data_IF_592257332630
#
_entry.id   IF_592257332630
#
_cell.length_a   1.000
_cell.length_b   1.000
_cell.length_c   1.000
_cell.angle_alpha   90.00
_cell.angle_beta   90.00
_cell.angle_gamma   90.00
#
_symmetry.space_group_name_H-M   'P 1'
#
loop_
_entity.id
_entity.type
_entity.pdbx_description
1 polymer ?
#
# COMPACT_ATOMS: atom_id res chain seq x y z
N UNK A 1 4.73 6.97 19.92
CA UNK A 1 3.84 8.28 19.11
C UNK A 1 3.51 7.01 17.96
N UNK A 2 2.69 7.01 17.00
CA UNK A 2 2.48 6.84 15.77
C UNK A 2 2.62 8.27 15.02
N UNK A 3 3.49 7.67 14.07
CA UNK A 3 4.01 8.84 13.21
C UNK A 3 3.10 8.82 12.15
N UNK A 4 2.17 10.43 12.19
CA UNK A 4 1.58 10.56 11.26
C UNK A 4 2.51 11.18 9.76
N UNK A 5 2.24 10.38 8.80
CA UNK A 5 2.87 11.11 7.54
C UNK A 5 2.18 12.31 6.97
N UNK A 6 0.97 12.28 7.00
CA UNK A 6 0.33 13.76 6.88
C UNK A 6 0.13 14.90 7.93
N UNK A 7 0.91 15.53 8.05
CA UNK A 7 1.35 16.95 8.92
C UNK A 7 1.66 18.39 8.41
N UNK A 8 1.13 19.20 9.14
CA UNK A 8 1.44 20.50 8.89
C UNK A 8 2.94 20.94 8.44
N UNK A 9 4.01 20.47 9.63
CA UNK A 9 5.28 20.24 9.16
C UNK A 9 5.83 19.81 8.17
N UNK A 10 5.77 18.78 7.88
CA UNK A 10 6.19 17.76 7.06
C UNK A 10 5.60 18.68 5.74
N UNK A 11 4.27 19.04 5.21
CA UNK A 11 3.81 18.83 4.38
C UNK A 11 4.66 20.41 4.05
N UNK A 12 4.44 21.68 4.80
CA UNK A 12 5.15 22.68 4.58
C UNK A 12 6.67 22.20 4.05
N UNK A 13 7.83 20.95 4.80
CA UNK A 13 8.57 21.37 3.98
C UNK A 13 8.40 20.66 2.58
N UNK A 14 8.43 19.89 2.51
CA UNK A 14 7.99 19.06 0.80
C UNK A 14 7.19 20.28 0.00
N UNK A 15 6.54 21.02 0.12
CA UNK A 15 6.12 22.19 -0.18
C UNK A 15 7.18 22.82 -0.83
N UNK A 16 8.24 23.08 -0.19
CA UNK A 16 8.97 23.95 0.28
C UNK A 16 10.46 23.56 -1.09
N UNK A 17 10.87 22.04 -0.75
CA UNK A 17 11.22 21.60 -1.79
C UNK A 17 11.13 21.28 -3.36
N UNK A 18 9.59 21.18 -3.83
CA UNK A 18 9.47 21.19 -5.11
C UNK A 18 7.87 21.76 -4.99
N UNK A 19 7.58 22.43 -6.16
CA UNK A 19 6.70 23.24 -6.32
C UNK A 19 5.10 22.93 -6.64
N UNK A 20 5.62 21.53 -7.43
CA UNK A 20 4.51 20.80 -7.78
C UNK A 20 3.45 20.45 -6.76
N UNK A 21 3.96 20.11 -5.43
CA UNK A 21 3.42 19.97 -4.44
C UNK A 21 2.50 20.77 -3.77
N UNK A 22 3.14 21.87 -4.02
CA UNK A 22 2.55 23.47 -3.80
C UNK A 22 1.72 23.46 -4.51
N UNK A 23 1.17 23.48 -5.57
CA UNK A 23 0.44 23.33 -6.79
C UNK A 23 -0.46 22.47 -6.52
N UNK A 24 -0.25 21.31 -6.38
CA UNK A 24 -1.74 20.20 -5.89
C UNK A 24 -2.03 20.79 -4.47
N UNK A 25 -1.24 21.44 -3.34
CA UNK A 25 -2.11 21.54 -2.41
C UNK A 25 -3.07 22.46 -2.46
N UNK A 26 -2.51 24.01 -3.01
CA UNK A 26 -3.56 25.09 -2.95
C UNK A 26 -4.36 24.51 -4.08
N UNK A 27 -4.57 23.71 -4.78
CA UNK A 27 -5.63 23.53 -5.80
C UNK A 27 -6.84 22.40 -4.69
N UNK A 28 -6.08 21.40 -4.26
CA UNK A 28 -6.49 20.30 -3.75
C UNK A 28 -6.61 20.13 -2.01
N UNK A 29 -5.88 21.13 -1.62
CA UNK A 29 -5.66 20.87 -0.04
C UNK A 29 -4.75 19.92 0.24
N UNK A 30 -4.28 19.36 1.64
CA UNK A 30 -3.69 18.51 2.16
C UNK A 30 -4.37 16.86 1.77
N UNK A 31 -3.50 15.44 1.40
CA UNK A 31 -3.74 14.79 1.19
C UNK A 31 -4.84 13.78 2.37
N UNK A 32 -5.70 12.80 2.43
CA UNK A 32 -5.70 12.11 3.88
C UNK A 32 -4.61 11.89 4.39
N UNK A 33 -4.91 11.45 5.58
CA UNK A 33 -3.54 10.50 6.36
C UNK A 33 -4.18 9.21 6.43
N UNK A 34 -4.12 8.37 5.35
CA UNK A 34 -4.03 6.88 4.64
C UNK A 34 -3.88 6.22 5.89
N UNK A 35 -4.15 5.41 6.50
CA UNK A 35 -3.41 4.40 7.49
C UNK A 35 -4.09 3.18 7.91
N UNK A 36 -4.00 1.98 7.76
CA UNK A 36 -4.34 0.88 8.49
C UNK A 36 -3.74 0.10 9.61
N UNK A 37 -4.33 -0.68 10.25
CA UNK A 37 -3.81 -1.44 11.37
C UNK A 37 -2.73 -2.06 10.79
N UNK A 38 -1.60 -2.94 11.75
CA UNK A 38 -0.74 -3.62 11.43
C UNK A 38 -1.38 -4.95 11.05
N UNK A 39 -1.12 -6.04 10.78
CA UNK A 39 -1.24 -6.80 10.73
C UNK A 39 -1.43 -8.20 9.72
N UNK A 40 -2.27 -9.02 9.42
CA UNK A 40 -3.22 -10.47 8.86
C UNK A 40 -3.81 -9.65 7.77
N UNK A 41 -4.82 -9.01 8.20
CA UNK A 41 -6.23 -8.48 7.62
C UNK A 41 -5.43 -7.64 6.18
N UNK A 42 -4.55 -6.50 7.35
CA UNK A 42 -4.12 -5.26 5.91
C UNK A 42 -3.36 -6.35 4.54
N UNK A 43 -2.29 -7.17 5.37
CA UNK A 43 -1.73 -7.79 4.38
C UNK A 43 -2.29 -8.66 3.46
N UNK A 44 -3.62 -9.28 3.74
CA UNK A 44 -4.61 -10.08 2.64
C UNK A 44 -5.18 -8.71 1.77
N UNK A 45 -6.17 -7.58 2.55
CA UNK A 45 -6.24 -6.45 1.89
C UNK A 45 -5.30 -6.09 0.69
N UNK A 46 -4.26 -5.95 0.58
CA UNK A 46 -3.03 -5.28 -0.01
C UNK A 46 -2.95 -6.35 -0.81
N UNK A 47 -3.04 -7.70 -0.85
CA UNK A 47 -2.46 -8.98 -1.83
C UNK A 47 -3.68 -8.80 -2.55
N UNK A 48 -5.15 -9.01 -2.29
CA UNK A 48 -6.16 -8.39 -2.94
C UNK A 48 -6.65 -6.92 -3.74
N UNK A 49 -5.73 -6.08 -3.39
CA UNK A 49 -5.82 -4.75 -4.53
C UNK A 49 -4.12 -4.92 -5.82
N UNK A 50 -3.91 -5.97 -5.31
CA UNK A 50 -2.89 -6.23 -6.85
C UNK A 50 -3.61 -5.80 -7.84
N UNK A 51 -3.20 -5.43 -9.07
CA UNK A 51 -3.91 -5.49 -10.62
C UNK A 51 -4.91 -5.07 -10.48
N UNK A 52 -5.92 -4.73 -9.65
CA UNK A 52 -7.21 -4.22 -9.43
C UNK A 52 -7.75 -2.89 -9.30
N UNK A 53 -8.81 -2.59 -9.66
CA UNK A 53 -9.42 -1.22 -8.77
C UNK A 53 -9.57 -1.86 -7.07
N UNK A 54 -9.52 -0.67 -6.36
CA UNK A 54 -9.93 -0.40 -4.91
C UNK A 54 -11.25 -0.79 -4.54
N UNK A 55 -12.08 -0.74 -5.57
CA UNK A 55 -13.73 -1.12 -5.51
C UNK A 55 -13.81 -2.28 -5.24
N UNK A 56 -13.51 -2.94 -6.79
CA UNK A 56 -13.05 -4.22 -6.85
C UNK A 56 -12.42 -5.32 -5.77
N UNK A 57 -11.43 -4.56 -5.69
CA UNK A 57 -10.60 -5.43 -4.26
C UNK A 57 -11.40 -4.95 -2.69
N UNK A 58 -12.46 -4.37 -2.80
CA UNK A 58 -12.53 -4.32 -1.35
C UNK A 58 -14.15 -4.84 -2.09
N UNK A 59 -14.56 -4.83 -2.57
CA UNK A 59 -16.15 -6.52 -3.04
C UNK A 59 -15.67 -7.86 -3.38
N UNK A 60 -14.22 -8.03 -3.29
CA UNK A 60 -13.37 -9.16 -2.88
C UNK A 60 -13.46 -9.09 -1.60
N UNK A 61 -12.89 -8.38 -1.02
CA UNK A 61 -12.37 -8.64 0.38
C UNK A 61 -13.63 -8.94 1.32
N UNK A 62 -14.82 -8.10 1.11
CA UNK A 62 -16.34 -8.19 1.91
C UNK A 62 -17.04 -9.52 1.67
N UNK A 63 -16.76 -10.30 0.30
CA UNK A 63 -17.19 -11.65 0.08
C UNK A 63 -16.50 -12.31 1.00
N UNK A 64 -15.31 -12.31 0.89
CA UNK A 64 -14.20 -13.43 1.45
C UNK A 64 -14.32 -13.38 3.08
N UNK A 65 -14.16 -11.98 3.51
CA UNK A 65 -14.68 -11.71 5.01
C UNK A 65 -15.90 -12.01 5.47
N UNK A 66 -17.49 -12.58 4.90
CA UNK A 66 -18.62 -12.49 4.46
C UNK A 66 -18.66 -14.49 4.89
N UNK A 67 -17.79 -14.68 4.29
CA UNK A 67 -17.52 -16.36 3.59
C UNK A 67 -17.05 -16.88 5.35
N UNK A 68 -15.72 -16.44 5.97
CA UNK A 68 -15.58 -17.10 6.80
C UNK A 68 -15.83 -16.39 8.53
N UNK A 69 -15.91 -17.49 9.43
CA UNK A 69 -16.62 -17.34 10.69
C UNK A 69 -15.64 -16.05 11.44
N UNK A 70 -13.78 -16.41 11.04
CA UNK A 70 -12.78 -15.59 11.28
C UNK A 70 -12.12 -15.14 10.16
N UNK A 71 -11.86 -14.14 10.20
CA UNK A 71 -10.39 -13.79 8.98
C UNK A 71 -9.15 -13.57 10.00
N UNK A 72 -8.74 -14.93 9.88
CA UNK A 72 -7.79 -15.52 10.27
C UNK A 72 -6.72 -16.40 9.80
N UNK A 73 -5.50 -16.71 9.53
CA UNK A 73 -4.47 -17.68 8.76
C UNK A 73 -4.90 -18.89 8.72
N UNK A 74 -5.35 -19.66 9.96
CA UNK A 74 -6.14 -20.89 10.05
C UNK A 74 -7.41 -21.14 9.34
N UNK A 75 -8.08 -19.86 9.35
CA UNK A 75 -9.49 -20.40 8.39
C UNK A 75 -8.98 -20.30 6.92
N UNK A 76 -8.26 -18.98 6.64
CA UNK A 76 -8.31 -18.54 5.21
C UNK A 76 -7.27 -20.44 4.88
N UNK A 77 -6.07 -20.53 5.34
CA UNK A 77 -5.71 -21.81 4.86
C UNK A 77 -6.44 -23.13 4.30
N UNK A 78 -7.26 -23.51 5.19
CA UNK A 78 -8.11 -24.57 4.91
C UNK A 78 -8.98 -24.18 3.75
N UNK A 79 -9.86 -22.70 3.35
CA UNK A 79 -10.77 -22.76 2.31
C UNK A 79 -10.10 -23.14 0.99
N UNK A 80 -11.20 -24.54 -0.07
CA UNK A 80 -10.45 -24.82 -1.14
C UNK A 80 -10.27 -23.56 -2.56
N UNK A 81 -10.21 -24.02 -3.29
CA UNK A 81 -10.13 -22.84 -4.50
C UNK A 81 -11.51 -22.77 -4.59
N UNK A 82 -12.38 -24.23 -4.80
CA UNK A 82 -13.91 -23.63 -5.53
C UNK A 82 -14.29 -22.47 -4.41
N UNK A 83 -14.23 -22.15 -2.87
CA UNK A 83 -14.90 -21.93 -1.90
C UNK A 83 -13.99 -20.19 -2.13
N UNK A 84 -12.83 -19.85 -2.24
CA UNK A 84 -11.72 -18.75 -2.41
C UNK A 84 -13.06 -18.49 -4.24
N UNK A 85 -13.06 -18.65 -5.50
CA UNK A 85 -13.87 -18.43 -6.48
C UNK A 85 -15.01 -18.11 -6.44
N UNK A 86 -15.72 -18.65 -5.25
CA UNK A 86 -17.02 -18.26 -5.06
C UNK A 86 -17.12 -16.99 -4.29
N UNK A 87 -16.20 -16.39 -3.42
CA UNK A 87 -15.43 -15.45 -3.02
C UNK A 87 -15.04 -14.39 -4.44
N UNK A 88 -15.12 -14.95 -5.58
CA UNK A 88 -14.24 -13.66 -6.25
C UNK A 88 -12.50 -13.96 -6.57
N UNK A 89 -12.32 -14.73 -5.54
CA UNK A 89 -10.98 -14.71 -5.19
C UNK A 89 -10.11 -15.22 -7.04
N UNK A 90 -9.18 -14.79 -7.49
CA UNK A 90 -8.48 -15.82 -8.47
C UNK A 90 -7.44 -16.84 -7.94
N UNK A 91 -7.13 -17.53 -8.80
CA UNK A 91 -6.34 -19.08 -8.33
C UNK A 91 -5.09 -18.49 -7.70
N UNK A 92 -4.25 -17.34 -8.65
CA UNK A 92 -3.10 -16.74 -7.83
C UNK A 92 -3.39 -15.89 -6.61
N UNK A 93 -4.41 -15.02 -6.55
CA UNK A 93 -4.68 -14.34 -5.16
C UNK A 93 -5.01 -15.62 -3.71
N UNK A 94 -5.27 -16.72 -4.16
CA UNK A 94 -5.75 -17.81 -3.39
C UNK A 94 -4.39 -18.56 -3.02
N UNK A 95 -3.42 -18.74 -4.14
CA UNK A 95 -2.25 -18.95 -3.51
C UNK A 95 -1.75 -17.93 -2.53
N UNK A 96 -1.31 -16.50 -3.26
CA UNK A 96 -0.92 -15.62 -2.27
C UNK A 96 -1.22 -15.24 -0.59
N UNK A 97 -2.96 -15.48 -0.56
CA UNK A 97 -3.26 -15.71 0.55
C UNK A 97 -2.96 -16.58 1.14
N UNK A 98 -2.97 -17.72 0.77
CA UNK A 98 -2.39 -19.68 1.74
C UNK A 98 -1.14 -18.94 2.03
N UNK A 99 -0.13 -18.96 1.08
CA UNK A 99 1.25 -18.45 1.41
C UNK A 99 1.61 -18.07 2.79
N UNK A 100 0.74 -16.36 2.51
CA UNK A 100 0.93 -15.72 3.97
C UNK A 100 0.82 -16.33 4.83
N UNK A 101 -0.36 -17.21 5.04
CA UNK A 101 -1.23 -18.09 6.16
C UNK A 101 -0.08 -18.91 6.50
N UNK A 102 -0.04 -19.96 5.83
CA UNK A 102 0.98 -20.75 5.98
C UNK A 102 2.22 -20.77 7.04
N UNK A 103 3.28 -19.14 5.98
CA UNK A 103 4.08 -18.93 6.64
C UNK A 103 4.17 -18.21 8.41
N UNK A 104 2.56 -17.77 8.64
CA UNK A 104 2.56 -17.31 10.22
C UNK A 104 2.40 -18.78 10.87
N UNK A 105 1.55 -19.27 10.14
CA UNK A 105 1.64 -20.68 10.78
C UNK A 105 2.50 -21.97 11.52
N UNK A 106 3.33 -21.67 10.84
CA UNK A 106 4.69 -22.09 10.89
C UNK A 106 5.56 -21.67 11.59
N UNK A 107 5.65 -19.87 11.80
CA UNK A 107 5.78 -19.12 12.60
C UNK A 107 7.78 -18.84 11.99
N UNK A 108 7.12 -18.90 10.83
CA UNK A 108 8.42 -18.21 9.70
C UNK A 108 7.66 -16.78 9.66
N UNK A 109 6.80 -16.24 9.75
CA UNK A 109 6.40 -15.21 9.69
C UNK A 109 5.98 -14.07 10.94
N UNK A 110 6.08 -13.44 12.40
CA UNK A 110 5.71 -13.03 12.89
C UNK A 110 5.03 -11.28 12.85
N UNK A 111 4.12 -11.05 12.56
CA UNK A 111 3.52 -9.53 12.12
C UNK A 111 3.53 -8.80 13.09
N UNK A 112 3.84 -9.22 14.46
CA UNK A 112 3.91 -7.66 15.39
C UNK A 112 5.38 -7.49 15.63
N UNK A 113 6.37 -8.49 15.19
CA UNK A 113 7.59 -8.06 15.56
C UNK A 113 8.16 -6.81 13.95
N UNK A 114 7.15 -7.12 12.98
CA UNK A 114 7.84 -5.75 11.73
C UNK A 114 7.76 -4.70 12.43
N UNK A 115 6.56 -4.21 13.33
CA UNK A 115 6.67 -2.50 13.60
C UNK A 115 7.64 -2.68 14.49
N UNK A 116 8.97 -3.20 14.75
CA UNK A 116 10.17 -2.97 16.14
C UNK A 116 11.23 -3.28 14.61
N UNK A 117 10.97 -3.72 13.57
CA UNK A 117 11.97 -3.70 12.63
C UNK A 117 12.05 -2.43 11.75
N UNK A 118 13.39 -2.54 11.13
CA UNK A 118 13.65 -1.11 10.04
C UNK A 118 13.04 -1.75 8.90
N UNK A 119 13.13 -0.94 7.86
CA UNK A 119 12.58 -1.06 6.94
C UNK A 119 13.20 -2.14 5.59
N UNK A 120 14.35 -2.22 6.19
CA UNK A 120 15.08 -3.37 4.89
C UNK A 120 14.77 -4.64 5.93
N UNK A 121 14.90 -4.77 7.11
CA UNK A 121 14.53 -5.85 8.31
C UNK A 121 12.65 -6.55 7.25
N UNK A 122 11.90 -5.61 7.51
CA UNK A 122 10.97 -5.84 6.81
C UNK A 122 10.82 -6.53 5.68
N UNK A 123 11.41 -6.03 4.58
CA UNK A 123 11.80 -6.43 3.10
C UNK A 123 11.99 -7.73 3.06
N UNK A 124 13.45 -7.55 3.57
CA UNK A 124 14.04 -9.41 4.16
C UNK A 124 12.84 -10.39 4.12
N UNK A 125 12.04 -9.97 5.34
CA UNK A 125 11.18 -10.90 5.61
C UNK A 125 10.20 -11.12 4.93
N UNK A 126 9.13 -10.03 4.30
CA UNK A 126 8.30 -9.80 3.53
C UNK A 126 8.48 -10.53 2.31
N UNK A 127 9.41 -10.20 1.36
CA UNK A 127 9.63 -10.71 0.39
C UNK A 127 9.83 -12.23 0.07
N UNK A 128 10.34 -13.07 1.02
CA UNK A 128 10.12 -14.25 1.12
C UNK A 128 8.85 -15.10 0.77
N UNK A 129 7.95 -14.22 0.99
CA UNK A 129 6.55 -14.91 1.05
C UNK A 129 6.10 -14.78 -0.51
N UNK A 130 5.29 -15.84 -0.83
CA UNK A 130 4.53 -15.73 -2.67
C UNK A 130 3.70 -15.00 -2.66
N UNK A 131 3.78 -13.94 -3.95
CA UNK A 131 2.88 -13.02 -3.94
C UNK A 131 3.32 -11.50 -3.35
N UNK A 132 4.39 -11.48 -2.37
CA UNK A 132 4.65 -10.51 -1.89
C UNK A 132 5.58 -9.94 -2.41
N UNK A 133 5.50 -8.86 -3.18
CA UNK A 133 6.71 -8.45 -4.04
C UNK A 133 7.04 -6.97 -3.54
N UNK A 134 7.51 -6.44 -4.33
CA UNK A 134 7.97 -4.51 -3.21
C UNK A 134 7.13 -3.87 -3.28
N UNK A 135 5.98 -3.43 -4.28
CA UNK A 135 4.73 -3.08 -4.22
C UNK A 135 4.02 -3.23 -2.90
N UNK A 136 3.99 -4.56 -2.75
CA UNK A 136 2.86 -5.25 -1.87
C UNK A 136 3.80 -4.20 -0.12
N UNK A 137 4.94 -4.61 -0.26
CA UNK A 137 5.82 -4.11 0.68
C UNK A 137 5.75 -2.73 1.01
N UNK A 138 6.17 -1.87 -0.18
CA UNK A 138 6.11 -0.25 0.13
C UNK A 138 4.72 0.36 0.87
N UNK A 139 3.47 -0.53 -0.22
CA UNK A 139 1.93 -0.03 0.72
C UNK A 139 1.97 -0.17 2.22
N UNK A 140 2.47 -1.42 2.37
CA UNK A 140 2.25 -1.92 3.68
C UNK A 140 3.40 -1.02 4.96
N UNK A 141 4.62 -0.84 4.55
CA UNK A 141 5.72 0.37 5.30
C UNK A 141 4.59 1.43 5.25
N UNK A 142 4.21 2.45 4.33
CA UNK A 142 3.40 3.07 4.43
C UNK A 142 2.49 3.33 5.05
N UNK A 143 0.82 2.48 4.96
CA UNK A 143 -0.15 2.51 5.62
C UNK A 143 0.23 2.05 6.67
N UNK A 144 0.61 0.93 6.87
CA UNK A 144 0.03 -0.02 8.34
C UNK A 144 1.49 0.40 9.37
N UNK A 145 2.77 0.31 8.98
CA UNK A 145 4.39 0.81 10.12
C UNK A 145 4.66 2.31 9.78
N UNK A 146 3.82 3.13 9.09
CA UNK A 146 3.76 4.51 8.86
C UNK A 146 5.21 5.19 8.57
N UNK A 147 6.35 4.48 7.56
CA UNK A 147 7.43 4.64 7.29
C UNK A 147 7.22 6.00 6.56
N UNK A 148 8.12 7.02 6.90
CA UNK A 148 8.01 8.61 5.99
C UNK A 148 8.65 8.46 4.60
N UNK A 149 9.52 7.78 4.42
CA UNK A 149 10.69 7.92 3.58
C UNK A 149 10.43 6.33 2.40
N UNK A 150 9.22 5.96 2.24
CA UNK A 150 8.70 4.76 0.74
C UNK A 150 8.36 5.73 -0.60
N UNK A 151 8.85 5.22 -1.46
CA UNK A 151 8.27 5.67 -2.81
C UNK A 151 7.88 4.53 -3.99
N UNK A 152 7.09 3.87 -3.82
CA UNK A 152 6.59 2.77 -4.20
C UNK A 152 6.41 2.98 -5.58
N UNK A 153 7.64 2.86 -6.42
CA UNK A 153 7.99 3.28 -7.90
C UNK A 153 6.96 1.89 -8.75
N UNK A 154 7.14 0.77 -8.02
CA UNK A 154 5.96 -0.26 -8.53
C UNK A 154 4.50 0.46 -8.95
N UNK A 155 4.01 1.00 -8.53
CA UNK A 155 2.66 1.85 -8.29
C UNK A 155 2.45 2.74 -9.90
N UNK A 156 1.40 2.30 -10.57
CA UNK A 156 1.80 2.45 -12.44
C UNK A 156 0.81 4.44 -11.86
N UNK A 157 -0.39 3.87 -10.90
CA UNK A 157 -0.84 5.30 -10.39
C UNK A 157 -0.09 6.09 -10.49
N UNK A 158 1.05 6.02 -9.63
CA UNK A 158 2.18 6.78 -9.11
C UNK A 158 3.09 7.05 -10.15
N UNK A 159 3.61 6.55 -10.84
CA UNK A 159 4.20 6.49 -12.10
C UNK A 159 3.59 7.38 -12.85
N UNK A 160 2.26 7.03 -13.09
CA UNK A 160 1.83 8.06 -14.23
C UNK A 160 1.48 9.37 -14.09
N UNK A 161 0.83 9.66 -13.01
CA UNK A 161 0.92 10.86 -12.36
C UNK A 161 2.55 11.72 -12.54
N UNK A 162 3.05 11.00 -11.92
CA UNK A 162 4.84 11.60 -12.37
C UNK A 162 4.61 12.08 -13.57
N UNK A 163 5.05 11.01 -14.03
CA UNK A 163 5.10 11.39 -15.81
C UNK A 163 3.88 12.55 -16.27
N UNK A 164 3.15 12.66 -15.86
CA UNK A 164 1.87 13.90 -16.22
C UNK A 164 2.41 14.68 -15.92
N UNK A 165 3.04 15.03 -14.50
CA UNK A 165 3.33 16.67 -13.67
C UNK A 165 4.35 16.77 -14.16
N UNK A 166 5.48 15.85 -14.40
CA UNK A 166 6.88 16.70 -14.70
C UNK A 166 7.64 16.12 -15.85
N UNK A 167 8.48 16.21 -16.35
CA UNK A 167 9.60 16.01 -17.53
C UNK A 167 10.29 14.77 -17.38
N UNK A 168 9.97 13.65 -16.28
CA UNK A 168 10.63 12.46 -15.97
C UNK A 168 9.82 11.41 -16.92
N UNK A 169 10.40 10.08 -18.04
CA UNK A 169 9.75 9.91 -18.45
C UNK A 169 9.95 7.94 -18.35
N UNK A 170 10.69 8.03 -17.49
CA UNK A 170 11.59 6.53 -17.45
C UNK A 170 11.43 6.52 -15.43
N UNK A 171 11.08 4.60 -15.38
CA UNK A 171 11.40 4.58 -14.05
C UNK A 171 12.29 5.41 -13.57
N UNK A 172 13.58 5.22 -13.76
CA UNK A 172 14.78 6.16 -13.40
C UNK A 172 14.99 7.09 -13.13
N UNK A 173 14.57 8.03 -14.41
CA UNK A 173 14.02 9.57 -13.72
C UNK A 173 13.18 9.88 -12.85
N UNK A 174 12.42 9.04 -12.43
CA UNK A 174 11.01 9.09 -11.18
C UNK A 174 11.96 8.85 -10.16
N UNK A 175 12.92 7.83 -10.21
CA UNK A 175 13.80 7.39 -8.95
C UNK A 175 14.61 8.37 -8.39
N UNK A 176 15.09 9.24 -9.54
CA UNK A 176 16.10 10.31 -9.30
C UNK A 176 15.30 11.79 -8.96
N UNK A 177 14.27 11.89 -9.21
CA UNK A 177 13.45 13.05 -9.02
C UNK A 177 12.97 12.47 -7.31
N UNK A 178 12.67 11.50 -7.09
CA UNK A 178 12.21 11.53 -6.05
C UNK A 178 13.18 11.39 -4.77
N UNK A 179 14.44 11.06 -5.23
CA UNK A 179 15.66 11.20 -4.07
C UNK A 179 15.27 12.94 -3.48
N UNK A 180 15.05 14.03 -4.40
CA UNK A 180 14.92 15.08 -3.98
C UNK A 180 13.61 15.36 -2.52
N UNK A 181 12.80 14.63 -3.30
CA UNK A 181 11.89 14.31 -1.99
C UNK A 181 11.99 13.70 -0.30
N UNK A 182 13.29 13.51 -0.07
CA UNK A 182 13.97 12.68 0.86
C UNK A 182 13.61 13.94 2.17
N UNK A 183 13.41 13.41 3.63
CA UNK A 183 12.76 11.95 3.95
C UNK A 183 11.19 12.35 3.74
N UNK A 184 10.94 12.60 2.81
CA UNK A 184 9.44 13.20 3.05
C UNK A 184 8.44 11.99 1.34
N UNK A 185 9.20 10.95 1.08
CA UNK A 185 8.95 10.76 0.12
C UNK A 185 7.52 9.46 0.32
N UNK A 186 7.47 9.29 1.03
CA UNK A 186 5.57 8.70 1.12
C UNK A 186 4.73 10.04 1.73
N UNK A 187 4.50 11.17 2.04
CA UNK A 187 4.02 12.07 1.72
C UNK A 187 3.93 13.12 0.23
N UNK A 188 4.89 12.77 -0.10
CA UNK A 188 4.91 12.98 -2.04
C UNK A 188 3.92 11.80 -2.27
N UNK A 189 4.38 10.35 -2.41
CA UNK A 189 3.26 9.67 -3.24
C UNK A 189 1.75 9.97 -2.58
N UNK A 190 1.86 10.08 -1.19
CA UNK A 190 0.08 10.62 -0.77
C UNK A 190 -0.28 11.72 -1.51
N UNK A 191 0.58 12.46 -2.10
CA UNK A 191 -0.06 14.01 -2.63
C UNK A 191 -0.38 13.36 -3.92
N UNK A 192 0.56 13.25 -4.47
CA UNK A 192 0.39 12.04 -6.39
C UNK A 192 -0.71 11.07 -6.24
N UNK A 193 -0.87 10.49 -5.40
CA UNK A 193 -2.13 9.43 -5.72
C UNK A 193 -3.41 10.51 -5.12
N UNK A 194 -3.47 11.18 -4.39
CA UNK A 194 -4.81 12.18 -3.63
C UNK A 194 -5.02 13.39 -5.09
N UNK A 195 -4.04 13.38 -5.64
CA UNK A 195 -4.35 14.42 -7.44
C UNK A 195 -4.83 13.30 -8.30
N UNK A 196 -4.21 12.04 -8.62
CA UNK A 196 -4.28 11.22 -9.46
C UNK A 196 -6.37 10.74 -8.96
N UNK A 197 -6.09 10.64 -7.91
CA UNK A 197 -8.24 10.14 -7.32
C UNK A 197 -8.88 11.17 -7.64
N UNK A 198 -8.51 12.41 -7.58
CA UNK A 198 -9.26 14.01 -7.38
C UNK A 198 -9.29 13.62 -8.98
N UNK A 199 -8.35 14.10 -9.81
CA UNK A 199 -8.60 14.29 -11.15
C UNK A 199 -9.47 13.05 -11.83
N UNK A 200 -9.17 12.02 -11.78
CA UNK A 200 -10.54 10.69 -12.14
C UNK A 200 -11.55 10.86 -11.58
N UNK A 201 -11.99 11.79 -10.51
CA UNK A 201 -13.66 11.45 -10.01
C UNK A 201 -13.80 10.36 -9.17
N UNK A 202 -12.00 9.70 -8.30
CA UNK A 202 -12.90 8.45 -7.91
C UNK A 202 -12.56 9.06 -6.60
N UNK A 203 -13.28 8.11 -5.10
CA UNK A 203 -13.13 8.67 -3.96
C UNK A 203 -11.97 8.76 -3.43
N UNK A 204 -11.57 9.08 -2.74
CA UNK A 204 -10.58 9.27 -1.87
C UNK A 204 -10.37 8.75 -0.10
N UNK A 205 -11.49 7.81 0.03
CA UNK A 205 -11.23 7.47 1.44
C UNK A 205 -10.91 5.95 0.85
N UNK A 206 -10.03 5.53 1.60
CA UNK A 206 -9.77 4.36 1.37
C UNK A 206 -10.74 3.34 2.28
N UNK A 207 -11.19 2.20 1.77
CA UNK A 207 -11.56 1.24 2.30
C UNK A 207 -11.06 0.80 3.82
N UNK A 208 -11.32 0.74 5.02
CA UNK A 208 -10.42 0.71 6.33
C UNK A 208 -10.65 -0.91 6.62
#
# INVERSE_FOLDING_TARGET
MKKNIVNDQDIKKLISIDPIFADIFNTLGAPPDWNRPTGFVSLCRIILEQQVSLASANAHFQKLNSYVSAFTPEELVELTDEEMRDCQISRQKATYLRALSTSILLGNLDLDELQFLTESEVREKLIKIKGIGNWTIDVYLMFCLRSKDIFPIGDIALVNTVKELTDAKTAEDILILAENWRPYRSLAAYFLWYYYLKKRKRPTEMAV
#
